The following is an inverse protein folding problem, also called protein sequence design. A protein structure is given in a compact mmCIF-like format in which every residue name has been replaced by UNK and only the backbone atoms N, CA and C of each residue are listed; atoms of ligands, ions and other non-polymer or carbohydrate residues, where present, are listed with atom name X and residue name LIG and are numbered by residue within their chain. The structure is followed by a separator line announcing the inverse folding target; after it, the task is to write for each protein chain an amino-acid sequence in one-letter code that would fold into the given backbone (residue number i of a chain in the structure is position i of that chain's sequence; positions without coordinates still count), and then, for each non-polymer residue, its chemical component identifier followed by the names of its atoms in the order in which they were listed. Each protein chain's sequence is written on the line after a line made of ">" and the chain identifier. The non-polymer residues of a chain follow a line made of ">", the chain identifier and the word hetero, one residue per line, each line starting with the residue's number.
data_IF_670682237280
#
_entry.id   IF_670682237280
#
_cell.length_a   1.000
_cell.length_b   1.000
_cell.length_c   1.000
_cell.angle_alpha   90.00
_cell.angle_beta   90.00
_cell.angle_gamma   90.00
#
_symmetry.space_group_name_H-M   'P 1'
#
loop_
_entity.id
_entity.type
_entity.pdbx_description
1 polymer ?
#
# COMPACT_ATOMS: atom_id res chain seq x y z
N UNK A 1 16.25 2.71 12.71
CA UNK A 1 15.56 1.45 12.39
C UNK A 1 14.59 1.70 13.10
N UNK A 2 13.18 1.18 12.37
CA UNK A 2 11.53 1.42 12.51
C UNK A 2 10.80 0.07 11.34
N UNK A 3 10.15 -1.10 12.48
CA UNK A 3 9.45 -1.98 12.38
C UNK A 3 7.82 -1.89 12.55
N UNK A 4 6.97 -2.19 12.02
CA UNK A 4 6.07 -2.06 11.78
C UNK A 4 5.18 -2.90 11.83
N UNK A 5 4.43 -3.95 12.30
CA UNK A 5 3.37 -5.24 12.21
C UNK A 5 2.38 -5.08 12.98
N UNK A 6 1.50 -4.79 11.34
CA UNK A 6 -0.03 -4.51 11.89
C UNK A 6 -1.10 -5.73 11.35
N UNK A 7 -1.93 -6.58 11.82
CA UNK A 7 -2.93 -7.52 11.48
C UNK A 7 -4.21 -6.24 10.98
N UNK A 8 -4.84 -6.84 10.45
CA UNK A 8 -6.25 -6.18 9.75
C UNK A 8 -7.13 -7.15 10.73
N UNK A 9 -8.51 -5.99 10.70
CA UNK A 9 -9.47 -6.64 11.35
C UNK A 9 -10.20 -8.06 10.79
N UNK A 10 -9.51 -8.13 9.41
CA UNK A 10 -9.88 -9.17 9.09
C UNK A 10 -9.14 -10.26 8.93
N UNK A 11 -9.32 -11.73 9.16
CA UNK A 11 -8.35 -12.93 9.43
C UNK A 11 -7.37 -13.08 8.50
N UNK A 12 -5.99 -13.13 8.91
CA UNK A 12 -4.93 -13.20 7.41
C UNK A 12 -5.00 -11.92 6.72
N UNK A 13 -5.01 -10.76 7.28
CA UNK A 13 -4.94 -9.38 6.92
C UNK A 13 -3.37 -9.31 7.47
N UNK A 14 -2.43 -8.90 6.36
CA UNK A 14 -0.98 -8.63 7.01
C UNK A 14 -0.26 -7.45 6.68
N UNK A 15 0.38 -6.63 7.56
CA UNK A 15 1.23 -5.20 6.84
C UNK A 15 2.43 -5.26 7.50
N UNK A 16 2.97 -5.37 6.87
CA UNK A 16 4.80 -5.11 7.16
C UNK A 16 5.76 -4.13 6.80
N UNK A 17 6.25 -3.55 7.61
CA UNK A 17 6.45 -2.32 7.37
C UNK A 17 8.05 -2.17 7.91
N UNK A 18 9.06 -2.16 7.30
CA UNK A 18 10.46 -1.72 8.02
C UNK A 18 11.25 -0.60 7.52
N UNK A 19 11.69 0.10 8.11
CA UNK A 19 12.09 1.37 7.51
C UNK A 19 13.45 2.03 8.38
N UNK A 20 14.67 2.47 7.46
CA UNK A 20 15.17 2.83 7.95
C UNK A 20 16.04 4.52 7.39
N UNK A 21 16.91 5.05 9.01
CA UNK A 21 17.18 6.19 7.63
C UNK A 21 18.60 7.04 8.75
N UNK A 22 18.91 7.35 7.80
CA UNK A 22 20.50 8.61 8.43
C UNK A 22 19.99 9.48 8.00
N UNK A 23 21.03 10.43 8.50
CA UNK A 23 21.08 11.95 8.74
C UNK A 23 22.19 12.28 9.22
N UNK A 24 23.04 12.95 8.02
CA UNK A 24 24.38 13.49 8.11
C UNK A 24 23.92 14.70 8.54
N UNK A 25 25.20 15.54 9.17
CA UNK A 25 24.95 17.50 9.44
C UNK A 25 26.52 17.24 9.54
N UNK A 26 26.78 18.78 8.70
CA UNK A 26 27.80 18.92 8.71
C UNK A 26 27.98 20.39 8.87
N UNK A 27 28.83 20.91 9.61
CA UNK A 27 28.90 22.86 10.01
C UNK A 27 30.49 23.39 9.70
N UNK A 28 30.45 23.61 9.09
CA UNK A 28 31.74 24.40 9.37
C UNK A 28 31.45 26.40 9.11
N UNK A 29 32.22 26.76 9.89
CA UNK A 29 32.23 27.88 9.76
C UNK A 29 30.50 28.86 9.23
N UNK A 30 30.72 29.58 8.48
CA UNK A 30 28.82 29.86 7.88
C UNK A 30 28.05 28.98 7.50
N UNK A 31 28.58 27.59 6.78
CA UNK A 31 28.08 26.82 6.43
C UNK A 31 27.53 25.58 6.96
N UNK A 32 26.38 25.38 7.13
CA UNK A 32 25.48 24.38 7.71
C UNK A 32 24.97 23.31 6.34
N UNK A 33 25.63 22.06 6.24
CA UNK A 33 24.12 20.84 5.64
C UNK A 33 23.77 20.05 6.15
N UNK A 34 22.14 19.65 6.29
CA UNK A 34 21.98 18.51 6.89
C UNK A 34 21.57 17.53 5.16
N UNK A 35 21.84 16.16 5.30
CA UNK A 35 21.50 15.23 4.45
C UNK A 35 20.30 14.16 5.11
N UNK A 36 19.26 14.08 4.61
CA UNK A 36 18.78 12.78 5.36
C UNK A 36 17.79 12.06 4.17
N UNK A 37 18.72 10.55 4.46
CA UNK A 37 18.47 9.21 3.90
C UNK A 37 17.72 8.47 4.09
N UNK A 38 16.44 7.96 3.80
CA UNK A 38 15.49 6.81 4.56
C UNK A 38 15.26 6.27 3.07
N UNK A 39 15.02 5.06 3.01
CA UNK A 39 14.92 3.38 2.80
C UNK A 39 13.29 2.86 3.82
N UNK A 40 12.26 2.75 3.00
CA UNK A 40 11.11 2.05 3.73
C UNK A 40 10.75 0.93 2.76
N UNK A 41 10.48 -0.24 3.21
CA UNK A 41 9.61 -1.26 2.37
C UNK A 41 8.65 -1.64 2.54
N UNK A 42 7.52 -1.61 2.42
CA UNK A 42 5.98 -2.20 3.25
C UNK A 42 5.75 -3.59 2.27
N UNK A 43 5.20 -4.72 2.81
CA UNK A 43 4.20 -5.76 2.28
C UNK A 43 3.42 -5.82 2.95
N UNK A 44 1.99 -6.06 2.02
CA UNK A 44 0.90 -6.13 2.59
C UNK A 44 0.63 -7.44 1.78
N UNK A 45 -0.83 -8.16 2.54
CA UNK A 45 -1.29 -8.99 1.90
C UNK A 45 -2.91 -8.66 2.63
N UNK A 46 -3.64 -8.85 1.61
CA UNK A 46 -5.65 -8.63 1.95
C UNK A 46 -5.81 -10.11 2.17
N UNK A 47 -6.92 -10.19 3.45
CA UNK A 47 -7.46 -11.38 3.59
C UNK A 47 -8.05 -11.87 2.40
N UNK A 48 -7.77 -13.61 2.83
CA UNK A 48 -8.63 -14.05 1.76
C UNK A 48 -10.05 -14.65 1.75
N UNK A 49 -10.67 -13.72 3.07
CA UNK A 49 -12.22 -14.09 3.95
C UNK A 49 -12.84 -12.47 3.12
N UNK A 50 -12.48 -11.81 2.76
CA UNK A 50 -13.06 -10.72 2.11
C UNK A 50 -13.05 -9.44 2.81
N UNK A 51 -13.98 -8.77 2.94
CA UNK A 51 -13.97 -7.40 3.68
C UNK A 51 -14.91 -7.75 4.78
N UNK A 52 -14.98 -7.10 5.95
CA UNK A 52 -15.80 -6.70 6.70
C UNK A 52 -17.69 -6.27 6.23
N UNK A 53 -17.63 -5.60 5.57
CA UNK A 53 -18.95 -5.57 4.63
C UNK A 53 -19.39 -6.52 4.04
N UNK A 54 -18.76 -7.60 3.67
CA UNK A 54 -19.19 -8.79 2.84
C UNK A 54 -20.17 -9.67 3.62
N UNK A 55 -19.69 -9.40 5.08
CA UNK A 55 -20.53 -10.17 6.07
C UNK A 55 -21.44 -9.42 7.03
N UNK A 56 -21.51 -8.17 7.15
CA UNK A 56 -22.37 -7.17 7.33
C UNK A 56 -23.62 -7.31 6.37
N UNK A 57 -23.44 -7.20 4.88
CA UNK A 57 -24.75 -7.32 4.09
C UNK A 57 -25.61 -8.74 4.03
N UNK A 58 -25.21 -9.74 4.86
CA UNK A 58 -25.49 -11.02 4.63
C UNK A 58 -26.90 -10.97 5.47
N UNK A 59 -28.37 -11.61 4.92
CA UNK A 59 -29.12 -11.60 6.04
C UNK A 59 -28.97 -12.40 7.12
N UNK A 60 -29.37 -12.18 8.36
CA UNK A 60 -29.45 -12.83 9.11
C UNK A 60 -30.32 -14.91 8.88
N UNK A 61 -31.27 -14.48 8.08
CA UNK A 61 -31.91 -16.00 7.86
C UNK A 61 -30.92 -16.73 6.72
N UNK A 62 -29.90 -16.33 5.95
CA UNK A 62 -28.95 -16.70 4.94
C UNK A 62 -28.24 -18.02 5.36
N UNK A 63 -27.80 -18.94 4.76
CA UNK A 63 -27.05 -19.78 5.27
C UNK A 63 -25.56 -20.12 4.12
N UNK A 64 -24.52 -19.84 4.69
CA UNK A 64 -23.37 -19.73 3.99
C UNK A 64 -22.82 -21.02 3.44
N UNK A 65 -24.07 -22.21 3.77
CA UNK A 65 -23.98 -23.95 3.60
C UNK A 65 -24.81 -23.89 3.26
N UNK A 66 -24.62 -25.22 2.45
CA UNK A 66 -26.21 -25.97 1.99
C UNK A 66 -26.82 -26.81 3.01
N UNK A 67 -27.65 -27.99 2.54
CA UNK A 67 -28.27 -28.83 3.80
C UNK A 67 -27.51 -30.08 4.39
N UNK A 68 -26.22 -29.82 3.73
CA UNK A 68 -25.03 -31.41 3.15
C UNK A 68 -24.22 -30.40 4.51
N UNK A 69 -23.90 -29.29 4.68
CA UNK A 69 -23.18 -28.56 5.34
C UNK A 69 -21.71 -28.37 4.69
N UNK A 70 -21.53 -28.01 3.06
CA UNK A 70 -20.55 -27.72 2.40
C UNK A 70 -21.21 -26.51 2.14
N UNK A 71 -19.89 -25.74 1.92
CA UNK A 71 -19.76 -24.38 1.69
C UNK A 71 -20.60 -23.66 0.04
N UNK A 72 -21.44 -23.02 -0.05
CA UNK A 72 -22.25 -22.63 -1.28
C UNK A 72 -21.27 -21.88 -1.68
N UNK A 73 -20.79 -21.52 -3.29
CA UNK A 73 -19.95 -20.30 -3.73
C UNK A 73 -21.23 -19.21 -3.73
N UNK A 74 -22.07 -19.13 -4.27
CA UNK A 74 -22.88 -17.74 -4.28
C UNK A 74 -24.08 -18.03 -2.90
N UNK A 75 -24.49 -16.97 -2.71
CA UNK A 75 -25.82 -16.88 -1.72
C UNK A 75 -26.72 -16.74 -3.12
N UNK A 76 -27.93 -17.13 -2.76
CA UNK A 76 -29.18 -16.85 -3.66
C UNK A 76 -29.55 -15.77 -4.10
N UNK A 77 -29.97 -15.20 -4.78
CA UNK A 77 -30.39 -13.97 -5.76
C UNK A 77 -31.21 -13.09 -4.56
N UNK A 78 -30.86 -12.38 -4.62
CA UNK A 78 -31.58 -10.80 -3.81
C UNK A 78 -32.19 -10.62 -4.62
N UNK A 79 -33.11 -8.90 -4.62
CA UNK A 79 -34.02 -8.13 -5.59
C UNK A 79 -32.83 -7.64 -6.31
N UNK A 80 -33.09 -7.77 -8.02
CA UNK A 80 -32.87 -7.33 -8.91
C UNK A 80 -31.60 -7.92 -9.40
N UNK A 81 -31.77 -9.69 -8.98
CA UNK A 81 -30.47 -10.52 -10.40
C UNK A 81 -28.94 -10.64 -9.53
N UNK A 82 -29.38 -9.76 -8.47
CA UNK A 82 -27.55 -10.08 -8.34
C UNK A 82 -27.43 -10.59 -6.85
N UNK A 83 -26.38 -11.75 -7.28
CA UNK A 83 -25.75 -12.76 -6.26
C UNK A 83 -24.56 -12.52 -5.76
N UNK A 84 -24.84 -12.54 -4.36
CA UNK A 84 -23.58 -12.54 -3.47
C UNK A 84 -22.84 -13.44 -3.35
N UNK A 85 -21.24 -13.65 -3.74
CA UNK A 85 -20.02 -14.32 -3.54
C UNK A 85 -19.96 -14.54 -2.39
N UNK A 86 -19.85 -15.93 -1.72
CA UNK A 86 -19.53 -16.14 -0.49
C UNK A 86 -18.31 -15.83 -0.08
N UNK A 87 -17.84 -15.44 0.87
CA UNK A 87 -16.43 -15.03 1.14
C UNK A 87 -15.81 -15.92 1.89
N UNK A 88 -16.33 -17.46 2.86
CA UNK A 88 -15.99 -18.15 3.05
C UNK A 88 -15.27 -18.81 2.31
N UNK A 89 -16.28 -19.51 0.99
CA UNK A 89 -15.96 -20.08 -0.18
C UNK A 89 -14.75 -19.80 -0.73
N UNK A 90 -14.37 -18.37 -1.04
CA UNK A 90 -13.38 -18.08 -1.74
C UNK A 90 -12.18 -17.89 -0.57
N UNK A 91 -12.06 -18.22 0.35
CA UNK A 91 -11.66 -18.04 1.37
C UNK A 91 -10.35 -19.40 1.10
N UNK A 92 -11.44 -20.67 0.96
CA UNK A 92 -10.89 -21.55 0.43
C UNK A 92 -10.03 -22.24 -0.19
N UNK A 93 -9.77 -21.19 -1.71
CA UNK A 93 -9.14 -20.89 -2.71
C UNK A 93 -8.12 -21.17 -2.98
N UNK A 94 -7.29 -20.88 -3.69
CA UNK A 94 -5.91 -20.51 -3.73
C UNK A 94 -5.39 -18.72 -4.11
N UNK A 95 -6.57 -17.87 -3.68
CA UNK A 95 -6.82 -16.83 -4.11
C UNK A 95 -6.35 -15.85 -3.25
N UNK A 96 -5.28 -14.80 -3.74
CA UNK A 96 -4.47 -13.62 -3.06
C UNK A 96 -4.33 -12.56 -3.72
N UNK A 97 -4.10 -11.65 -2.42
CA UNK A 97 -4.17 -10.21 -2.90
C UNK A 97 -2.33 -9.53 -2.11
N UNK A 98 -1.74 -9.67 -2.98
CA UNK A 98 -0.46 -8.74 -2.26
C UNK A 98 0.41 -7.58 -2.95
N UNK A 99 0.21 -6.73 -2.09
CA UNK A 99 1.53 -5.56 -2.69
C UNK A 99 1.93 -5.36 -1.85
N UNK A 100 3.65 -4.81 -2.66
CA UNK A 100 4.63 -4.47 -2.00
C UNK A 100 5.02 -2.75 -2.20
N UNK A 101 5.76 -1.89 -1.61
CA UNK A 101 6.13 -1.04 -1.80
C UNK A 101 7.77 -0.94 -1.69
N UNK A 102 8.80 -0.28 -2.26
CA UNK A 102 10.24 0.16 -1.90
C UNK A 102 10.43 1.51 -1.94
N UNK A 103 10.72 2.15 -0.99
CA UNK A 103 10.89 3.76 -1.26
C UNK A 103 11.81 4.03 -0.41
N UNK A 104 12.79 5.08 -1.34
CA UNK A 104 14.18 5.82 -0.68
C UNK A 104 14.05 6.99 -1.38
N UNK A 105 14.67 7.93 0.12
CA UNK A 105 14.45 9.46 -0.12
C UNK A 105 15.71 9.79 0.19
N UNK A 106 15.61 11.18 -0.40
CA UNK A 106 16.72 12.18 -0.22
C UNK A 106 15.94 13.15 0.14
N UNK A 107 16.67 14.08 1.55
CA UNK A 107 16.63 15.46 1.68
C UNK A 107 17.52 16.29 1.98
N UNK A 108 18.41 17.19 1.49
CA UNK A 108 19.23 17.81 1.31
C UNK A 108 18.91 19.44 1.60
N UNK A 109 19.14 19.40 2.85
CA UNK A 109 19.01 21.01 3.27
C UNK A 109 20.60 21.94 3.74
N UNK A 110 20.61 23.04 2.80
CA UNK A 110 21.53 24.11 3.19
C UNK A 110 21.45 25.06 3.41
N UNK A 111 22.44 25.77 4.57
CA UNK A 111 22.02 26.86 4.93
C UNK A 111 23.65 27.63 5.07
N UNK A 112 23.65 28.85 4.31
CA UNK A 112 25.12 29.13 3.85
C UNK A 112 24.76 31.04 4.68
N UNK A 113 25.32 31.05 6.36
CA UNK A 113 25.43 32.57 6.75
C UNK A 113 26.69 32.99 5.83
N UNK A 114 26.37 33.75 4.80
CA UNK A 114 27.43 34.42 3.59
C UNK A 114 28.27 35.36 4.83
N UNK A 115 27.35 36.41 5.35
CA UNK A 115 27.78 37.33 6.49
C UNK A 115 26.65 37.58 7.52
N UNK A 116 27.11 38.78 8.17
CA UNK A 116 25.63 38.83 9.29
C UNK A 116 24.54 39.13 8.79
N UNK A 117 24.61 39.40 8.11
CA UNK A 117 23.40 40.29 6.96
C UNK A 117 22.90 39.41 6.16
N UNK A 118 23.30 38.26 5.39
CA UNK A 118 22.91 37.59 4.34
C UNK A 118 22.87 36.19 5.00
N UNK A 119 21.82 35.49 4.31
CA UNK A 119 21.36 34.10 4.49
C UNK A 119 20.91 33.41 3.49
N UNK A 120 21.69 32.75 2.80
CA UNK A 120 20.93 31.82 2.00
C UNK A 120 20.93 30.03 2.20
N UNK A 121 19.47 29.99 2.24
CA UNK A 121 18.86 28.37 2.31
C UNK A 121 18.81 27.66 0.56
N UNK A 122 19.02 26.75 0.95
CA UNK A 122 18.35 25.59 -0.27
C UNK A 122 18.03 24.30 0.14
N UNK A 123 16.55 23.45 -0.22
CA UNK A 123 16.44 22.23 -0.15
C UNK A 123 16.16 21.73 -1.22
N UNK A 124 16.70 20.56 -1.27
CA UNK A 124 16.30 19.81 -2.45
C UNK A 124 15.83 18.44 -1.92
N UNK A 125 15.11 17.58 -2.25
CA UNK A 125 14.17 16.48 -1.72
C UNK A 125 14.11 16.13 -3.35
N UNK A 126 14.34 14.35 -3.12
CA UNK A 126 13.83 13.28 -4.29
C UNK A 126 13.40 12.16 -3.65
N UNK A 127 12.59 11.83 -4.10
CA UNK A 127 11.86 10.26 -3.30
C UNK A 127 11.81 9.54 -4.91
N UNK A 128 11.98 8.21 -4.96
CA UNK A 128 11.95 7.22 -5.71
C UNK A 128 11.34 6.23 -4.91
N UNK A 129 10.11 5.70 -5.46
CA UNK A 129 8.94 4.69 -5.24
C UNK A 129 8.79 3.45 -5.98
N UNK A 130 8.73 2.49 -5.85
CA UNK A 130 8.27 1.34 -6.78
C UNK A 130 7.34 0.48 -5.77
N UNK A 131 6.34 0.66 -6.60
CA UNK A 131 4.86 -0.17 -5.99
C UNK A 131 4.80 -1.60 -7.07
N UNK A 132 4.57 -2.42 -6.48
CA UNK A 132 4.40 -4.20 -7.09
C UNK A 132 2.66 -4.55 -6.54
N UNK A 133 1.83 -4.80 -7.34
CA UNK A 133 1.23 -5.42 -6.83
C UNK A 133 0.33 -6.83 -7.54
N UNK A 134 0.49 -7.83 -7.06
CA UNK A 134 0.01 -9.32 -7.27
C UNK A 134 -1.46 -10.00 -6.76
N UNK A 135 -2.25 -10.08 -7.80
CA UNK A 135 -3.82 -10.44 -7.21
C UNK A 135 -3.72 -11.77 -8.35
N UNK A 136 -4.41 -12.97 -7.71
CA UNK A 136 -4.89 -14.08 -8.05
C UNK A 136 -5.55 -14.51 -7.84
N UNK A 137 -6.89 -14.66 -8.63
CA UNK A 137 -8.00 -14.75 -9.20
C UNK A 137 -8.43 -16.89 -9.12
N UNK A 138 -8.56 -17.35 -8.17
CA UNK A 138 -8.54 -19.23 -8.42
C UNK A 138 -9.60 -19.07 -9.82
N UNK A 139 -9.35 -20.22 -10.72
CA UNK A 139 -10.57 -21.00 -11.72
C UNK A 139 -11.97 -21.07 -11.27
N UNK A 140 -11.75 -21.68 -9.83
CA UNK A 140 -12.98 -21.74 -9.05
C UNK A 140 -13.69 -20.79 -8.62
N UNK A 141 -13.17 -19.90 -8.40
CA UNK A 141 -14.09 -18.52 -7.92
C UNK A 141 -15.25 -18.23 -8.21
N UNK A 142 -16.40 -18.00 -8.04
CA UNK A 142 -17.51 -17.52 -7.88
C UNK A 142 -17.76 -16.40 -8.85
N UNK A 143 -16.50 -15.58 -8.90
CA UNK A 143 -16.64 -14.74 -9.97
C UNK A 143 -16.78 -15.12 -11.34
N UNK A 144 -16.69 -16.25 -11.53
CA UNK A 144 -16.42 -16.91 -12.95
C UNK A 144 -18.08 -17.59 -12.47
N UNK A 145 -18.71 -16.80 -13.48
CA UNK A 145 -20.01 -17.27 -14.18
C UNK A 145 -20.43 -18.84 -14.41
N UNK A 146 -21.59 -19.34 -14.72
CA UNK A 146 -21.30 -21.03 -15.07
C UNK A 146 -20.91 -21.39 -16.53
N UNK A 147 -21.45 -20.10 -17.27
CA UNK A 147 -21.00 -19.96 -18.64
C UNK A 147 -20.18 -19.33 -19.04
N UNK A 148 -18.64 -19.57 -17.98
CA UNK A 148 -17.44 -19.47 -18.64
C UNK A 148 -17.03 -20.80 -18.91
N UNK A 149 -16.24 -20.92 -20.02
CA UNK A 149 -15.78 -22.40 -20.28
C UNK A 149 -14.52 -22.40 -19.24
N UNK A 150 -13.73 -23.61 -18.78
CA UNK A 150 -13.19 -23.68 -17.67
C UNK A 150 -12.09 -23.06 -17.72
N UNK A 151 -11.27 -23.12 -19.07
CA UNK A 151 -10.31 -22.28 -19.65
C UNK A 151 -9.92 -21.22 -19.71
N UNK A 152 -11.29 -20.70 -19.71
CA UNK A 152 -10.58 -19.04 -19.70
C UNK A 152 -11.11 -18.31 -18.34
N UNK A 153 -11.12 -19.30 -17.00
CA UNK A 153 -11.03 -19.23 -15.64
C UNK A 153 -9.80 -19.01 -15.30
N UNK A 154 -9.95 -18.15 -14.55
CA UNK A 154 -8.33 -17.87 -13.80
C UNK A 154 -7.85 -16.95 -14.05
N UNK A 155 -7.32 -15.88 -13.09
CA UNK A 155 -6.81 -14.40 -13.42
C UNK A 155 -5.55 -14.10 -12.70
N UNK A 156 -4.41 -14.14 -13.56
CA UNK A 156 -3.33 -13.40 -12.47
C UNK A 156 -2.71 -11.95 -12.98
N UNK A 157 -3.17 -11.34 -11.86
CA UNK A 157 -2.97 -9.46 -12.64
C UNK A 157 -1.47 -9.38 -11.74
N UNK A 158 -0.58 -8.63 -12.65
CA UNK A 158 0.47 -8.22 -11.88
C UNK A 158 0.25 -6.85 -12.95
N UNK A 159 0.85 -5.97 -11.58
CA UNK A 159 0.78 -4.22 -11.87
C UNK A 159 2.42 -3.89 -11.07
N UNK A 160 3.18 -2.97 -12.09
CA UNK A 160 4.01 -2.46 -10.99
C UNK A 160 4.29 -0.73 -11.92
N UNK A 161 4.36 0.09 -10.54
CA UNK A 161 3.97 1.30 -10.91
C UNK A 161 5.84 2.28 -10.27
N UNK A 162 6.32 2.90 -11.33
CA UNK A 162 7.22 3.50 -10.46
C UNK A 162 7.50 4.90 -10.35
N UNK A 163 7.47 5.84 -9.34
CA UNK A 163 7.34 7.22 -9.05
C UNK A 163 8.49 7.66 -8.56
N UNK A 164 8.59 8.76 -9.34
CA UNK A 164 9.89 9.53 -8.98
C UNK A 164 9.06 11.30 -8.65
N UNK A 165 10.00 11.87 -7.58
CA UNK A 165 9.46 12.98 -7.45
C UNK A 165 10.57 13.65 -6.77
N UNK A 166 10.81 15.01 -7.11
CA UNK A 166 11.51 15.82 -6.90
C UNK A 166 11.12 17.00 -6.94
N UNK A 167 11.63 17.82 -5.51
CA UNK A 167 11.14 19.66 -5.13
C UNK A 167 12.88 20.09 -4.75
N UNK A 168 12.38 21.81 -4.97
CA UNK A 168 13.51 22.62 -4.69
C UNK A 168 12.62 23.57 -4.12
N UNK A 169 13.78 23.90 -3.17
CA UNK A 169 13.45 25.32 -2.54
C UNK A 169 14.41 26.25 -2.43
N UNK A 170 14.13 27.33 -2.54
CA UNK A 170 15.70 28.44 -2.70
C UNK A 170 15.24 29.88 -2.10
N UNK A 171 15.62 30.21 -1.27
CA UNK A 171 15.55 31.11 -0.10
C UNK A 171 16.59 32.28 0.20
N UNK A 172 16.85 33.37 -0.01
CA UNK A 172 17.83 34.02 0.30
C UNK A 172 17.22 35.47 1.50
N UNK A 173 17.97 35.55 2.42
CA UNK A 173 17.39 36.52 2.95
C UNK A 173 18.68 37.93 3.42
N UNK A 174 18.22 38.61 3.73
CA UNK A 174 19.27 40.07 3.80
C UNK A 174 18.69 40.84 4.84
N UNK A 175 19.26 40.93 5.97
CA UNK A 175 19.07 42.12 6.78
C UNK A 175 20.19 43.59 7.52
N UNK A 176 19.52 44.18 7.26
CA UNK A 176 20.76 45.26 7.87
C UNK A 176 19.89 46.17 8.47
N UNK A 177 20.39 46.51 10.00
CA UNK A 177 19.33 47.52 10.20
C UNK A 177 20.06 48.73 9.95
N UNK A 178 19.54 50.17 9.13
CA UNK A 178 20.41 51.58 9.09
C UNK A 178 20.65 52.16 9.97
#
# INVERSE_FOLDING_TARGET
>A
LRYDNQNGVMKKSLRDRIGTGLTLEYRYKGFQMQNKISYDIMTSKASPYGSFGDYTNKHPYESWKDKDGKLIKKLPQRNYGESFINPLYEATLGNFNKSNYKEWTDNLALNWYVNDYLLVKGQFAISYKLDKTKVFTDPESAKYGDGVTAFLRGELTEASTTTTRWNTNEFAAYNRLF
#
